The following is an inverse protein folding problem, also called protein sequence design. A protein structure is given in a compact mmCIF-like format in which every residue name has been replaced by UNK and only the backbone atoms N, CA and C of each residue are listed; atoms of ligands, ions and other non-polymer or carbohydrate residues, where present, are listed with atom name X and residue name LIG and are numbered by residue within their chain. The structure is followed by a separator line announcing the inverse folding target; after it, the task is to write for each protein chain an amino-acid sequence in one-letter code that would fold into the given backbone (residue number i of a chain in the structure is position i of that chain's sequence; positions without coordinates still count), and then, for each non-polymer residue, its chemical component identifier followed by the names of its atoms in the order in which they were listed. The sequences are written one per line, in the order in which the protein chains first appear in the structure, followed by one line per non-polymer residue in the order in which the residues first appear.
data_IF_782747705699
#
_entry.id   IF_782747705699
#
_cell.length_a   1.000
_cell.length_b   1.000
_cell.length_c   1.000
_cell.angle_alpha   90.00
_cell.angle_beta   90.00
_cell.angle_gamma   90.00
#
_symmetry.space_group_name_H-M   'P 1'
#
loop_
_entity.id
_entity.type
_entity.pdbx_description
1 polymer ?
#
# COMPACT_ATOMS: atom_id res chain seq x y z
N UNK A 1 -4.05 1.94 42.46
CA UNK A 1 -4.71 0.93 43.09
C UNK A 1 -5.41 0.61 42.16
N UNK A 2 -5.23 -0.93 41.32
CA UNK A 2 -6.34 -1.19 40.54
C UNK A 2 -7.52 -2.06 41.05
N UNK A 3 -8.17 -1.68 41.59
CA UNK A 3 -9.25 -3.02 42.10
C UNK A 3 -10.11 -3.49 41.00
N UNK A 4 -9.88 -5.08 40.57
CA UNK A 4 -10.22 -5.72 39.55
C UNK A 4 -11.37 -6.12 40.66
N UNK A 5 -12.76 -5.95 41.18
CA UNK A 5 -13.67 -6.63 41.00
C UNK A 5 -14.74 -6.46 40.27
N UNK A 6 -15.32 -7.44 39.87
CA UNK A 6 -17.07 -8.63 40.31
C UNK A 6 -17.72 -7.48 39.10
N UNK A 7 -17.90 -7.04 37.73
CA UNK A 7 -18.90 -7.35 37.20
C UNK A 7 -20.09 -6.48 37.60
N UNK A 8 -19.87 -4.78 37.60
CA UNK A 8 -20.45 -3.93 37.19
C UNK A 8 -18.97 -2.81 36.42
N UNK A 9 -19.65 -2.14 35.34
CA UNK A 9 -19.04 -1.33 34.57
C UNK A 9 -19.62 -0.01 35.51
N UNK A 10 -19.15 0.69 36.13
CA UNK A 10 -19.48 1.94 37.00
C UNK A 10 -19.48 3.19 35.94
N UNK A 11 -20.50 4.01 35.92
CA UNK A 11 -20.31 4.95 34.41
C UNK A 11 -20.94 6.26 35.33
N UNK A 12 -20.10 7.49 34.63
CA UNK A 12 -20.22 8.59 35.36
C UNK A 12 -21.47 8.84 33.95
N UNK A 13 -22.33 9.70 34.90
CA UNK A 13 -23.52 10.42 33.80
C UNK A 13 -23.38 11.24 32.60
N UNK A 14 -22.08 11.47 32.95
CA UNK A 14 -21.34 12.20 31.78
C UNK A 14 -20.94 10.55 29.99
N UNK A 15 -20.50 9.79 30.56
CA UNK A 15 -20.02 8.72 30.14
C UNK A 15 -21.68 8.07 29.46
N UNK A 16 -22.26 7.85 30.58
CA UNK A 16 -23.63 7.10 29.57
C UNK A 16 -24.19 8.50 29.03
N UNK A 17 -24.23 9.37 28.79
CA UNK A 17 -24.85 10.21 27.80
C UNK A 17 -24.17 10.16 26.66
N UNK A 18 -22.74 9.86 26.17
CA UNK A 18 -22.20 10.49 25.38
C UNK A 18 -21.87 8.20 24.53
N UNK A 19 -22.02 7.49 25.47
CA UNK A 19 -22.07 6.01 25.19
C UNK A 19 -23.85 6.42 24.36
N UNK A 20 -25.08 6.84 24.89
CA UNK A 20 -26.32 6.96 24.18
C UNK A 20 -26.46 7.71 23.16
N UNK A 21 -25.37 8.52 23.33
CA UNK A 21 -25.17 9.33 22.05
C UNK A 21 -24.57 8.02 20.62
N UNK A 22 -23.26 8.11 21.18
CA UNK A 22 -22.65 6.94 19.89
C UNK A 22 -23.86 5.86 19.41
N UNK A 23 -24.41 5.03 20.28
CA UNK A 23 -25.77 4.21 20.13
C UNK A 23 -26.49 4.65 19.22
N UNK A 24 -26.93 6.16 18.99
CA UNK A 24 -28.36 6.71 18.31
C UNK A 24 -27.85 7.47 17.18
N UNK A 25 -26.18 7.41 17.10
CA UNK A 25 -26.13 8.63 15.93
C UNK A 25 -26.29 7.77 14.23
N UNK A 26 -26.36 8.35 13.75
CA UNK A 26 -26.81 7.64 12.18
C UNK A 26 -25.10 7.82 11.65
N UNK A 27 -24.46 8.89 11.91
CA UNK A 27 -22.90 8.60 11.55
C UNK A 27 -21.68 7.93 11.79
N UNK A 28 -21.69 7.25 13.03
CA UNK A 28 -21.28 6.54 13.64
C UNK A 28 -21.80 4.98 12.77
N UNK A 29 -20.45 4.15 13.19
CA UNK A 29 -20.33 2.66 12.16
C UNK A 29 -20.93 1.53 13.31
N UNK A 30 -21.87 0.61 12.82
CA UNK A 30 -22.73 0.09 13.14
C UNK A 30 -22.05 -0.35 14.22
N UNK A 31 -21.29 -1.21 13.92
CA UNK A 31 -19.91 -2.03 14.67
C UNK A 31 -19.65 -1.00 16.62
N UNK A 32 -19.19 0.10 16.31
CA UNK A 32 -19.20 0.92 17.42
C UNK A 32 -20.29 1.33 18.18
N UNK A 33 -21.08 1.55 17.25
CA UNK A 33 -22.68 1.34 18.34
C UNK A 33 -22.82 0.10 19.37
N UNK A 34 -22.97 -0.94 18.13
CA UNK A 34 -23.05 -2.26 19.03
C UNK A 34 -22.21 -2.45 20.37
N UNK A 35 -20.61 -2.15 20.31
CA UNK A 35 -19.30 -1.78 21.17
C UNK A 35 -20.11 -0.98 22.26
N UNK A 36 -20.64 0.47 22.26
CA UNK A 36 -21.23 1.14 23.21
C UNK A 36 -22.55 0.51 23.60
N UNK A 37 -23.33 -0.54 23.52
CA UNK A 37 -24.59 -0.90 23.50
C UNK A 37 -24.03 -2.24 24.54
N UNK A 38 -22.53 -2.90 24.56
CA UNK A 38 -22.43 -3.70 25.28
C UNK A 38 -22.12 -2.76 26.41
N UNK A 39 -21.48 -1.92 26.36
CA UNK A 39 -21.06 -1.36 27.74
C UNK A 39 -21.80 -1.02 28.76
N UNK A 40 -23.34 0.23 27.72
CA UNK A 40 -24.47 0.09 28.78
C UNK A 40 -24.68 -1.49 28.94
N UNK A 41 -25.46 -2.13 28.52
CA UNK A 41 -26.25 -3.25 29.35
C UNK A 41 -24.88 -4.05 29.66
N UNK A 42 -24.00 -3.32 30.07
CA UNK A 42 -23.25 -4.27 31.23
C UNK A 42 -23.61 -3.73 32.38
N UNK A 43 -23.20 -2.17 32.31
CA UNK A 43 -23.31 -1.09 33.23
C UNK A 43 -24.99 -0.90 34.27
N UNK A 44 -25.96 -1.61 33.26
CA UNK A 44 -26.97 -1.80 33.61
C UNK A 44 -27.45 -3.12 34.61
N UNK A 45 -26.15 -3.85 34.67
CA UNK A 45 -26.36 -5.24 35.28
C UNK A 45 -26.55 -6.18 34.87
N UNK A 46 -26.85 -6.22 33.10
CA UNK A 46 -26.68 -7.47 32.71
C UNK A 46 -25.79 -8.21 32.99
N UNK A 47 -26.01 -9.44 32.76
CA UNK A 47 -24.73 -10.60 32.59
C UNK A 47 -24.47 -11.12 31.11
N UNK A 48 -23.24 -11.25 31.42
CA UNK A 48 -22.63 -10.89 30.03
C UNK A 48 -23.09 -11.97 28.80
N UNK A 49 -23.52 -13.19 29.43
CA UNK A 49 -23.69 -14.21 28.57
C UNK A 49 -25.41 -13.71 27.55
N UNK A 50 -25.92 -12.94 28.26
CA UNK A 50 -27.00 -11.85 27.97
C UNK A 50 -27.03 -10.74 26.82
N UNK A 51 -26.20 -10.03 27.17
CA UNK A 51 -25.11 -8.80 26.39
C UNK A 51 -25.00 -9.46 25.15
N UNK A 52 -23.94 -11.09 25.08
CA UNK A 52 -23.58 -11.70 23.80
C UNK A 52 -24.77 -11.96 23.17
N UNK A 53 -25.74 -12.37 23.82
CA UNK A 53 -27.17 -12.84 22.65
C UNK A 53 -27.40 -11.65 22.53
N UNK A 54 -27.75 -10.68 22.88
CA UNK A 54 -28.13 -9.42 22.05
C UNK A 54 -27.48 -8.58 21.34
N UNK A 55 -25.88 -8.51 22.12
CA UNK A 55 -25.04 -8.26 20.78
C UNK A 55 -25.12 -8.75 19.20
N UNK A 56 -24.99 -10.32 19.49
CA UNK A 56 -25.09 -11.58 18.20
C UNK A 56 -23.47 -11.55 18.75
N UNK A 57 -22.71 -11.66 19.36
CA UNK A 57 -21.47 -11.62 19.54
C UNK A 57 -21.23 -12.91 20.53
N UNK A 58 -20.02 -13.00 20.49
CA UNK A 58 -19.20 -14.21 21.87
C UNK A 58 -18.87 -13.44 23.18
N UNK A 59 -19.25 -14.40 24.41
CA UNK A 59 -18.45 -13.40 25.64
C UNK A 59 -17.08 -13.33 25.28
N UNK A 60 -16.28 -14.23 24.99
CA UNK A 60 -14.85 -13.38 24.79
C UNK A 60 -14.93 -11.82 23.98
N UNK A 61 -15.65 -11.93 23.01
CA UNK A 61 -15.69 -10.17 22.58
C UNK A 61 -16.00 -9.35 23.65
N UNK A 62 -17.56 -9.67 24.59
CA UNK A 62 -18.03 -8.87 24.94
C UNK A 62 -16.66 -8.67 26.07
N UNK A 63 -15.81 -9.59 27.19
CA UNK A 63 -15.35 -9.20 27.85
C UNK A 63 -13.93 -8.05 27.09
N UNK A 64 -13.34 -8.36 26.08
CA UNK A 64 -12.53 -7.92 25.19
C UNK A 64 -12.99 -6.13 24.95
N UNK A 65 -14.43 -5.74 24.58
CA UNK A 65 -14.90 -4.23 24.58
C UNK A 65 -14.83 -4.11 26.13
N UNK A 66 -15.01 -4.81 27.25
CA UNK A 66 -15.29 -4.23 28.13
C UNK A 66 -14.05 -3.79 28.42
N UNK A 67 -12.87 -4.75 28.72
CA UNK A 67 -11.43 -4.16 28.73
C UNK A 67 -11.05 -3.31 27.99
N UNK A 68 -11.26 -2.97 26.99
CA UNK A 68 -10.87 -2.06 26.03
C UNK A 68 -11.63 -0.18 26.56
N UNK A 69 -12.84 -0.74 26.79
CA UNK A 69 -13.64 0.33 27.66
C UNK A 69 -12.54 1.18 29.03
N UNK A 70 -12.29 -0.29 30.04
CA UNK A 70 -12.19 -0.14 31.15
C UNK A 70 -10.42 0.62 31.19
N UNK A 71 -9.92 0.44 29.84
CA UNK A 71 -8.76 0.98 29.92
C UNK A 71 -8.48 2.43 28.81
N UNK A 72 -8.94 2.40 27.88
CA UNK A 72 -9.17 3.73 27.23
C UNK A 72 -10.43 4.64 26.85
N UNK A 73 -11.89 4.45 27.82
CA UNK A 73 -12.62 4.84 27.56
C UNK A 73 -13.75 4.55 26.45
N UNK A 74 -14.51 5.75 26.13
CA UNK A 74 -14.89 5.69 25.04
C UNK A 74 -14.21 5.69 23.69
N UNK A 75 -12.85 6.16 23.72
CA UNK A 75 -11.82 5.82 22.51
C UNK A 75 -11.28 4.54 22.51
N UNK A 76 -11.65 3.26 23.27
CA UNK A 76 -11.62 2.44 23.44
C UNK A 76 -12.23 1.55 22.40
N UNK A 77 -13.70 2.14 22.26
CA UNK A 77 -14.42 1.49 21.33
C UNK A 77 -14.35 1.81 19.86
N UNK A 78 -13.72 3.14 19.51
CA UNK A 78 -13.41 3.46 18.02
C UNK A 78 -12.86 2.35 17.55
N UNK A 79 -12.68 2.18 15.91
CA UNK A 79 -11.88 1.34 14.89
C UNK A 79 -10.23 1.94 15.38
N UNK A 80 -9.54 1.19 15.99
CA UNK A 80 -8.08 1.29 15.76
C UNK A 80 -7.61 1.32 14.54
N UNK A 81 -6.98 1.96 13.61
CA UNK A 81 -6.08 1.24 12.29
C UNK A 81 -5.72 0.05 12.74
N UNK A 82 -5.80 -0.92 12.04
CA UNK A 82 -4.79 -2.16 12.36
C UNK A 82 -3.45 -1.30 11.78
N UNK A 83 -2.61 -2.06 12.80
CA UNK A 83 -1.22 -2.00 12.73
C UNK A 83 -0.84 -2.86 11.69
N UNK A 84 -0.26 -1.85 10.49
CA UNK A 84 0.20 -2.96 8.93
C UNK A 84 0.80 -4.20 9.07
N UNK A 85 0.42 -5.19 8.47
CA UNK A 85 0.41 -6.30 8.79
C UNK A 85 1.99 -6.86 9.60
N UNK A 86 2.86 -6.95 10.16
CA UNK A 86 4.19 -7.18 10.44
C UNK A 86 5.11 -7.56 9.20
N UNK A 87 5.72 -6.49 8.31
CA UNK A 87 6.47 -7.36 6.87
C UNK A 87 7.47 -8.15 7.52
N UNK A 88 6.89 -9.19 6.71
CA UNK A 88 7.58 -10.71 6.84
C UNK A 88 8.69 -10.80 5.96
N UNK A 89 9.17 -9.15 5.30
CA UNK A 89 10.42 -9.59 4.36
C UNK A 89 11.14 -8.59 4.87
N UNK A 90 12.22 -8.62 5.82
CA UNK A 90 13.68 -7.93 5.82
C UNK A 90 13.76 -6.29 5.05
N UNK A 91 13.70 -5.17 5.90
CA UNK A 91 14.01 -3.85 4.97
C UNK A 91 15.16 -4.16 3.84
N UNK A 92 15.91 -5.27 4.14
CA UNK A 92 17.78 -5.31 3.59
C UNK A 92 17.10 -5.68 2.12
N UNK A 93 16.11 -6.64 2.18
CA UNK A 93 15.64 -7.43 1.34
C UNK A 93 14.65 -6.86 0.48
N UNK A 94 13.87 -6.09 1.07
CA UNK A 94 13.19 -5.12 -0.03
C UNK A 94 13.64 -4.45 -0.75
N UNK A 95 14.59 -3.37 0.15
CA UNK A 95 15.80 -2.73 -0.54
C UNK A 95 16.52 -3.22 -1.70
N UNK A 96 17.31 -4.16 -1.13
CA UNK A 96 17.67 -5.19 -2.18
C UNK A 96 16.98 -6.02 -3.23
N UNK A 97 15.74 -5.94 -3.49
CA UNK A 97 14.63 -6.08 -4.38
C UNK A 97 14.53 -5.09 -5.80
N UNK A 98 13.81 -4.03 -5.01
CA UNK A 98 13.86 -2.61 -5.59
C UNK A 98 15.26 -1.62 -6.40
N UNK A 99 16.34 -2.51 -5.70
CA UNK A 99 17.57 -1.92 -6.34
C UNK A 99 18.05 -2.88 -7.70
N UNK A 100 17.89 -4.07 -7.39
CA UNK A 100 18.36 -5.23 -8.52
C UNK A 100 17.45 -5.06 -9.67
N UNK A 101 16.30 -4.51 -9.44
CA UNK A 101 15.14 -4.53 -10.48
C UNK A 101 15.86 -3.41 -11.71
N UNK A 102 16.47 -2.28 -10.98
CA UNK A 102 17.19 -1.27 -12.17
C UNK A 102 18.22 -1.78 -12.86
N UNK A 103 18.74 -3.25 -12.56
CA UNK A 103 19.93 -3.38 -13.62
C UNK A 103 19.28 -5.06 -13.84
N UNK A 104 20.14 -5.07 -14.98
CA UNK A 104 19.53 -6.35 -15.88
C UNK A 104 19.91 -7.57 -15.28
N UNK A 105 19.31 -8.83 -15.51
CA UNK A 105 19.55 -10.11 -15.23
C UNK A 105 20.83 -10.00 -14.86
N UNK A 106 21.91 -11.34 -14.47
CA UNK A 106 22.92 -11.49 -14.65
C UNK A 106 23.01 -12.49 -15.98
N UNK A 107 23.61 -12.53 -16.62
CA UNK A 107 23.97 -13.67 -18.42
C UNK A 107 23.42 -14.70 -18.32
N UNK A 108 23.99 -15.17 -16.44
CA UNK A 108 24.11 -16.46 -16.82
C UNK A 108 22.35 -16.87 -16.61
N UNK A 109 21.25 -16.17 -16.59
CA UNK A 109 19.72 -16.26 -16.52
C UNK A 109 19.47 -16.49 -18.21
N UNK A 110 19.79 -15.71 -19.07
CA UNK A 110 19.24 -15.43 -20.36
C UNK A 110 18.24 -14.53 -20.55
N UNK A 111 17.84 -14.15 -19.20
CA UNK A 111 17.08 -12.77 -19.41
C UNK A 111 17.47 -11.57 -20.08
N UNK A 112 16.51 -11.26 -20.85
CA UNK A 112 17.01 -9.40 -20.82
C UNK A 112 16.19 -8.95 -19.79
N UNK A 113 15.15 -8.99 -19.01
CA UNK A 113 14.54 -8.52 -17.84
C UNK A 113 14.35 -9.07 -16.70
N UNK A 114 14.46 -8.91 -15.65
CA UNK A 114 13.90 -9.65 -14.13
C UNK A 114 12.63 -9.61 -14.57
N UNK A 115 12.01 -11.26 -14.48
CA UNK A 115 10.80 -11.80 -14.24
C UNK A 115 10.54 -11.58 -12.43
N UNK A 116 9.33 -11.59 -12.30
CA UNK A 116 9.56 -11.76 -10.31
C UNK A 116 9.98 -12.92 -9.52
N UNK A 117 9.60 -13.87 -10.46
CA UNK A 117 10.06 -15.66 -10.15
C UNK A 117 11.55 -15.61 -10.40
N UNK A 118 12.08 -14.90 -11.37
CA UNK A 118 13.64 -15.51 -11.33
C UNK A 118 14.11 -14.08 -10.23
N UNK A 119 13.32 -13.10 -9.95
CA UNK A 119 14.61 -12.19 -8.67
C UNK A 119 13.99 -12.61 -7.22
N UNK A 120 13.00 -13.40 -7.34
CA UNK A 120 12.75 -14.68 -6.24
C UNK A 120 13.63 -15.67 -5.78
N UNK A 121 13.87 -16.28 -7.37
CA UNK A 121 15.51 -17.04 -6.93
C UNK A 121 16.54 -16.82 -6.67
N UNK A 122 16.87 -15.71 -7.30
CA UNK A 122 18.19 -14.73 -7.16
C UNK A 122 18.48 -14.68 -5.53
N UNK A 123 17.99 -13.65 -5.51
CA UNK A 123 17.14 -13.32 -3.64
C UNK A 123 17.60 -14.60 -2.58
N UNK A 124 17.09 -15.62 -3.12
CA UNK A 124 17.37 -17.02 -2.22
C UNK A 124 18.63 -17.47 -2.44
N UNK A 125 19.19 -17.34 -3.79
CA UNK A 125 20.89 -18.31 -3.68
C UNK A 125 21.83 -17.15 -3.04
N UNK A 126 21.42 -15.79 -3.23
CA UNK A 126 22.37 -14.80 -2.91
C UNK A 126 22.27 -14.31 -1.53
N UNK A 127 21.03 -13.70 -1.24
CA UNK A 127 20.84 -13.41 0.24
C UNK A 127 20.45 -14.70 1.68
N UNK A 128 19.94 -16.19 1.11
CA UNK A 128 19.58 -16.66 1.58
C UNK A 128 18.62 -17.01 1.90
N UNK A 129 17.71 -16.10 1.83
CA UNK A 129 16.00 -15.51 2.36
C UNK A 129 15.49 -16.25 0.52
N UNK A 130 13.96 -16.72 1.51
CA UNK A 130 13.03 -17.13 0.85
C UNK A 130 12.62 -15.83 0.80
N UNK A 131 11.96 -15.27 -0.46
CA UNK A 131 10.54 -14.60 -0.81
C UNK A 131 9.73 -14.82 -2.02
N UNK A 132 8.39 -14.78 -1.67
CA UNK A 132 7.77 -15.35 -2.72
C UNK A 132 7.50 -14.27 -4.28
N UNK A 133 7.58 -15.10 -5.37
CA UNK A 133 7.36 -14.17 -6.33
C UNK A 133 6.11 -13.25 -6.29
N UNK A 134 5.03 -13.72 -5.44
CA UNK A 134 3.73 -12.76 -5.43
C UNK A 134 4.57 -11.44 -4.66
N UNK A 135 4.98 -11.55 -3.60
CA UNK A 135 5.73 -10.03 -2.96
C UNK A 135 6.40 -9.52 -3.60
N UNK A 136 7.25 -9.91 -4.58
CA UNK A 136 8.22 -9.05 -5.53
C UNK A 136 6.97 -8.18 -5.92
N UNK A 137 6.59 -9.23 -7.26
CA UNK A 137 5.49 -8.88 -7.76
C UNK A 137 4.60 -7.23 -7.29
N UNK A 138 4.18 -8.00 -5.93
CA UNK A 138 3.54 -6.74 -5.35
C UNK A 138 4.46 -5.29 -4.81
N UNK A 139 5.46 -5.52 -4.17
CA UNK A 139 6.76 -4.90 -4.09
C UNK A 139 6.70 -3.72 -5.10
N UNK A 140 7.19 -4.19 -6.51
CA UNK A 140 7.28 -3.77 -7.82
C UNK A 140 5.83 -2.90 -8.15
N UNK A 141 4.50 -3.50 -8.24
CA UNK A 141 3.47 -2.51 -8.34
C UNK A 141 3.17 -1.13 -7.02
N UNK A 142 3.65 -1.49 -5.95
CA UNK A 142 3.93 -0.35 -4.83
C UNK A 142 4.74 0.84 -5.25
N UNK A 143 5.45 0.36 -6.18
CA UNK A 143 6.58 1.27 -5.96
C UNK A 143 6.23 2.23 -7.62
N UNK A 144 5.40 2.17 -8.87
CA UNK A 144 5.22 1.89 -9.60
C UNK A 144 6.03 1.29 -11.27
N UNK A 145 6.69 -0.11 -10.81
CA UNK A 145 7.96 -0.42 -11.34
C UNK A 145 7.45 -1.52 -12.58
N UNK A 146 7.00 -1.17 -13.93
CA UNK A 146 6.96 -2.35 -14.57
C UNK A 146 8.13 -3.10 -15.33
N UNK A 147 8.11 -4.73 -14.83
CA UNK A 147 9.31 -5.16 -15.23
C UNK A 147 9.79 -4.89 -16.96
N UNK A 148 8.48 -4.97 -17.15
CA UNK A 148 8.54 -4.96 -19.05
C UNK A 148 8.76 -3.48 -19.54
N UNK A 149 9.03 -2.49 -18.45
CA UNK A 149 9.24 -1.29 -19.14
C UNK A 149 10.71 -0.31 -19.00
N UNK A 150 11.83 -1.70 -18.80
CA UNK A 150 13.27 -1.48 -18.37
C UNK A 150 13.60 -0.92 -20.01
N UNK A 151 13.46 0.46 -20.35
CA UNK A 151 14.22 1.38 -21.37
C UNK A 151 15.65 0.27 -21.43
N UNK A 152 15.96 -0.45 -22.71
CA UNK A 152 17.33 -0.06 -22.91
C UNK A 152 17.56 0.70 -23.31
N UNK A 153 18.60 1.46 -22.32
CA UNK A 153 19.31 2.67 -22.76
C UNK A 153 20.02 1.97 -23.66
N UNK A 154 20.25 2.13 -24.47
CA UNK A 154 21.21 2.15 -25.81
C UNK A 154 22.27 3.18 -25.58
N UNK A 155 23.12 2.47 -24.90
CA UNK A 155 24.78 2.72 -25.00
C UNK A 155 25.19 2.99 -26.16
N UNK A 156 25.00 3.93 -27.13
CA UNK A 156 25.76 4.06 -28.39
C UNK A 156 27.09 3.10 -28.23
N UNK A 157 27.68 2.36 -29.42
CA UNK A 157 28.89 2.43 -29.68
C UNK A 157 29.89 2.67 -29.62
N UNK A 158 29.69 4.38 -29.37
CA UNK A 158 30.77 5.32 -29.69
C UNK A 158 31.95 5.30 -28.97
N UNK A 159 33.47 5.76 -29.40
CA UNK A 159 34.40 4.93 -28.31
C UNK A 159 34.54 6.47 -27.79
N UNK A 160 33.96 7.54 -28.47
CA UNK A 160 33.59 8.80 -27.42
C UNK A 160 32.50 9.29 -26.61
N UNK A 161 31.72 7.92 -26.30
CA UNK A 161 30.62 8.42 -25.80
C UNK A 161 30.67 8.96 -24.57
N UNK A 162 31.79 8.74 -23.52
CA UNK A 162 31.95 9.18 -22.19
C UNK A 162 32.86 10.42 -22.17
N UNK A 163 33.11 11.50 -23.27
CA UNK A 163 33.67 12.39 -23.07
C UNK A 163 32.45 13.46 -23.74
N UNK A 164 31.37 12.91 -24.99
CA UNK A 164 30.42 13.91 -25.27
C UNK A 164 29.34 13.57 -23.98
N UNK A 165 28.80 12.11 -23.33
CA UNK A 165 28.38 12.88 -21.77
C UNK A 165 29.04 13.87 -21.05
N UNK A 166 30.43 13.67 -20.67
CA UNK A 166 30.62 14.56 -19.48
C UNK A 166 30.58 16.55 -20.24
N UNK A 167 30.75 16.57 -21.84
CA UNK A 167 30.47 17.77 -22.34
C UNK A 167 28.89 18.49 -22.28
N UNK A 168 27.69 17.95 -22.17
CA UNK A 168 26.68 17.56 -22.12
C UNK A 168 26.13 17.93 -20.82
N UNK A 169 26.68 17.51 -19.96
CA UNK A 169 27.01 17.23 -18.39
C UNK A 169 27.79 18.85 -18.00
N UNK A 170 28.41 19.09 -18.59
CA UNK A 170 29.06 20.48 -18.43
C UNK A 170 28.29 21.46 -18.71
N UNK A 171 27.24 21.39 -20.04
CA UNK A 171 26.71 22.39 -20.51
C UNK A 171 25.17 22.79 -19.72
N UNK A 172 24.83 21.53 -18.71
CA UNK A 172 23.84 21.44 -17.89
C UNK A 172 24.47 22.36 -16.46
N UNK A 173 25.32 21.88 -15.72
CA UNK A 173 26.24 22.30 -14.92
C UNK A 173 27.14 23.97 -14.67
N UNK A 174 27.31 24.09 -16.02
CA UNK A 174 28.12 25.39 -16.10
C UNK A 174 27.47 26.03 -17.54
N UNK A 175 26.12 26.35 -17.66
CA UNK A 175 26.05 26.59 -18.81
C UNK A 175 27.20 28.13 -19.32
N UNK A 176 27.28 28.32 -20.80
CA UNK A 176 28.02 29.27 -21.09
C UNK A 176 27.03 30.51 -21.38
N UNK A 177 27.49 31.67 -20.94
CA UNK A 177 26.75 32.56 -21.03
C UNK A 177 25.78 32.87 -22.19
N UNK A 178 24.51 32.63 -22.16
CA UNK A 178 23.48 33.06 -23.38
C UNK A 178 23.23 31.57 -23.81
N UNK A 179 23.66 30.29 -23.79
CA UNK A 179 23.13 29.08 -23.91
C UNK A 179 21.80 28.91 -23.65
N UNK A 180 20.82 27.99 -24.68
CA UNK A 180 19.62 27.38 -24.17
C UNK A 180 19.74 26.22 -24.73
N UNK A 181 19.67 25.26 -23.85
CA UNK A 181 19.68 23.72 -23.78
C UNK A 181 18.46 22.83 -24.09
N UNK A 182 17.96 22.84 -25.21
CA UNK A 182 16.64 21.84 -25.63
C UNK A 182 17.13 20.68 -25.66
N UNK A 183 15.62 20.24 -24.47
CA UNK A 183 16.04 18.60 -24.50
C UNK A 183 14.84 17.99 -25.47
N UNK A 184 15.43 17.45 -26.45
CA UNK A 184 14.44 16.48 -27.64
C UNK A 184 14.62 15.64 -27.25
N UNK A 185 13.16 14.72 -26.37
CA UNK A 185 13.04 13.46 -26.13
C UNK A 185 12.47 12.98 -28.11
N UNK A 186 12.92 12.34 -28.92
CA UNK A 186 12.19 11.82 -30.08
C UNK A 186 11.35 10.01 -29.05
N UNK A 187 10.43 10.21 -28.85
CA UNK A 187 9.10 9.72 -28.69
C UNK A 187 9.05 8.31 -29.88
N UNK A 188 10.27 7.71 -29.99
CA UNK A 188 9.94 6.55 -30.98
C UNK A 188 8.76 5.83 -30.83
N UNK A 189 7.68 6.30 -31.51
CA UNK A 189 6.27 5.32 -31.94
C UNK A 189 6.18 4.03 -31.20
N UNK A 190 5.81 3.20 -30.46
CA UNK A 190 6.03 2.10 -30.25
C UNK A 190 4.76 1.22 -31.16
N UNK A 191 5.47 0.13 -31.75
CA UNK A 191 4.49 -0.19 -32.88
C UNK A 191 3.49 -0.79 -32.26
N UNK A 192 2.54 -0.45 -32.73
CA UNK A 192 1.19 -1.08 -32.72
C UNK A 192 0.67 -2.30 -32.79
N UNK A 193 0.18 -3.39 -31.68
CA UNK A 193 0.22 -4.54 -31.73
C UNK A 193 -0.85 -4.85 -32.72
N UNK A 194 -1.62 -5.58 -33.49
CA UNK A 194 -2.21 -6.36 -34.66
C UNK A 194 -3.60 -6.53 -33.63
N UNK A 195 -4.52 -6.05 -33.50
CA UNK A 195 -6.07 -6.55 -33.44
C UNK A 195 -7.22 -6.52 -34.33
N UNK A 196 -7.66 -7.30 -35.27
CA UNK A 196 -8.45 -6.68 -36.46
C UNK A 196 -9.68 -6.74 -35.78
N UNK A 197 -10.51 -6.21 -36.31
CA UNK A 197 -12.20 -5.91 -36.41
C UNK A 197 -12.41 -5.02 -37.70
N UNK A 198 -13.48 -5.76 -38.18
CA UNK A 198 -13.69 -4.70 -39.74
C UNK A 198 -15.19 -3.50 -38.70
N UNK A 199 -14.57 -2.53 -39.37
CA UNK A 199 -16.23 -1.85 -39.21
C UNK A 199 -16.45 -0.38 -39.92
N UNK A 200 -16.72 -0.30 -41.25
CA UNK A 200 -17.70 0.78 -41.09
C UNK A 200 -16.94 2.35 -41.46
N UNK A 201 -17.05 2.78 -42.95
CA UNK A 201 -16.71 3.94 -43.29
C UNK A 201 -17.87 5.37 -42.28
N UNK A 202 -17.18 7.01 -42.56
CA UNK A 202 -17.56 7.76 -42.01
C UNK A 202 -16.72 9.32 -42.17
N UNK A 203 -16.78 9.52 -43.37
CA UNK A 203 -15.93 10.92 -43.81
C UNK A 203 -16.83 11.89 -42.97
N UNK A 204 -16.22 12.87 -42.08
CA UNK A 204 -16.97 14.13 -41.80
C UNK A 204 -15.65 14.87 -41.73
N UNK A 205 -15.81 16.29 -42.18
CA UNK A 205 -14.90 17.09 -42.22
C UNK A 205 -15.50 18.35 -41.68
N UNK A 206 -14.90 19.10 -40.75
CA UNK A 206 -15.46 20.43 -40.07
C UNK A 206 -13.97 20.78 -39.45
N UNK A 207 -13.25 21.90 -40.17
CA UNK A 207 -13.88 23.11 -40.16
C UNK A 207 -13.89 23.79 -38.76
N UNK A 208 -13.06 25.26 -38.98
CA UNK A 208 -11.90 25.86 -37.54
C UNK A 208 -13.41 26.36 -37.12
N UNK A 209 -12.97 26.90 -35.41
CA UNK A 209 -12.71 27.96 -35.27
C UNK A 209 -11.93 27.95 -34.04
#
# INVERSE_FOLDING_TARGET
MIVVLTGAVELSTGEETELRALTNSRDVPARVATRARIVLWCAEGRRKKEVASLAGVSRPTVDLWLDRYATDGIPGLLDQSHAAPREQVPARIRGRILALMQASPPGETGLSHWSSREMAAYIKRTEGVAVSHNYVAKLWREHGLPPHRQGTFKVGKDPEFADKVADIVGLYLQPPGSAVVLCVDEKTRAPRGADGSRAGGGARRRSSQ
#
